data_IF_483488145496
#
_entry.id   IF_483488145496
#
_cell.length_a   1.000
_cell.length_b   1.000
_cell.length_c   1.000
_cell.angle_alpha   90.00
_cell.angle_beta   90.00
_cell.angle_gamma   90.00
#
_symmetry.space_group_name_H-M   'P 1'
#
loop_
_entity.id
_entity.type
_entity.pdbx_description
1 polymer ?
#
# COMPACT_ATOMS: atom_id res chain seq x y z
N UNK A 1 -8.65 -17.26 37.89
CA UNK A 1 -8.06 -18.38 36.07
C UNK A 1 -7.47 -17.29 35.50
N UNK A 2 -6.00 -17.10 35.32
CA UNK A 2 -5.66 -15.99 33.87
C UNK A 2 -6.04 -16.80 32.78
N UNK A 3 -6.31 -15.92 32.61
CA UNK A 3 -6.41 -16.41 30.44
C UNK A 3 -5.31 -15.94 29.76
N UNK A 4 -4.59 -16.64 29.96
CA UNK A 4 -3.09 -16.30 28.84
C UNK A 4 -3.57 -17.33 27.46
N UNK A 5 -4.08 -16.76 26.76
CA UNK A 5 -4.06 -16.98 25.22
C UNK A 5 -2.94 -15.68 24.80
N UNK A 6 -2.01 -16.24 24.52
CA UNK A 6 -1.21 -15.90 23.45
C UNK A 6 -1.80 -15.31 22.16
N UNK A 7 -2.21 -14.06 21.80
CA UNK A 7 -2.79 -13.63 20.22
C UNK A 7 -1.76 -14.41 19.14
N UNK A 8 -2.27 -14.77 17.97
CA UNK A 8 -1.50 -15.24 17.14
C UNK A 8 -0.99 -14.08 16.36
N UNK A 9 -0.91 -12.88 16.37
CA UNK A 9 -0.25 -11.84 15.62
C UNK A 9 0.51 -10.93 16.55
N UNK A 10 1.93 -11.22 16.25
CA UNK A 10 2.75 -10.18 16.71
C UNK A 10 2.40 -8.36 15.84
N UNK A 11 2.08 -8.41 14.83
CA UNK A 11 1.47 -7.34 14.03
C UNK A 11 0.12 -7.49 13.50
N UNK A 12 -0.88 -6.57 13.96
CA UNK A 12 -1.92 -6.40 13.05
C UNK A 12 -1.97 -4.77 13.01
N UNK A 13 -2.31 -4.48 11.52
CA UNK A 13 -2.35 -3.13 11.56
C UNK A 13 -3.54 -3.39 10.20
N UNK A 14 -4.77 -2.32 10.63
CA UNK A 14 -5.75 -2.39 9.75
C UNK A 14 -5.84 -0.74 9.12
N UNK A 15 -6.01 -0.45 8.08
CA UNK A 15 -6.47 0.45 7.26
C UNK A 15 -7.34 0.47 6.01
N UNK A 16 -8.39 1.91 6.50
CA UNK A 16 -9.44 1.79 5.37
C UNK A 16 -8.51 2.86 4.35
N UNK A 17 -9.00 1.95 3.44
CA UNK A 17 -8.80 2.80 2.04
C UNK A 17 -10.10 3.60 1.64
N UNK A 18 -9.72 4.32 0.47
CA UNK A 18 -10.81 5.75 -0.09
C UNK A 18 -11.79 4.52 -0.94
N UNK A 19 -11.02 3.82 -1.38
CA UNK A 19 -11.68 2.35 -2.95
C UNK A 19 -11.21 1.02 -2.62
N UNK A 20 -11.88 0.43 -2.64
CA UNK A 20 -11.67 -1.54 -2.44
C UNK A 20 -10.19 -1.72 -3.24
N UNK A 21 -9.00 -2.35 -3.37
CA UNK A 21 -8.44 -3.12 -4.14
C UNK A 21 -8.51 -4.22 -4.50
N UNK A 22 -8.71 -4.66 -5.88
CA UNK A 22 -8.63 -5.95 -5.94
C UNK A 22 -7.29 -6.17 -6.35
N UNK A 23 -5.92 -5.78 -5.75
CA UNK A 23 -5.03 -6.28 -6.42
C UNK A 23 -3.63 -5.75 -5.02
N UNK A 24 -2.90 -6.46 -4.25
CA UNK A 24 -2.08 -5.91 -3.85
C UNK A 24 -0.94 -7.19 -3.65
N UNK A 25 -0.04 -6.04 -4.17
CA UNK A 25 1.34 -6.79 -4.18
C UNK A 25 2.78 -5.96 -3.50
N UNK A 26 3.35 -6.54 -2.48
CA UNK A 26 4.74 -5.57 -2.09
C UNK A 26 5.45 -5.27 -3.02
N UNK A 27 6.31 -4.03 -2.96
CA UNK A 27 7.44 -3.51 -3.82
C UNK A 27 8.74 -4.60 -3.44
N UNK A 28 9.96 -4.91 -3.85
CA UNK A 28 11.00 -5.21 -3.19
C UNK A 28 12.01 -4.47 -2.34
N UNK A 29 11.69 -2.98 -2.65
CA UNK A 29 12.46 -1.67 -2.24
C UNK A 29 11.55 -1.71 -0.78
N UNK A 30 13.19 -1.11 0.15
CA UNK A 30 13.18 -1.26 1.34
C UNK A 30 14.02 -0.38 2.32
N UNK A 31 13.79 0.90 2.50
CA UNK A 31 14.33 1.95 3.15
C UNK A 31 14.00 1.77 4.10
N UNK A 32 15.66 1.90 4.75
CA UNK A 32 15.69 1.84 6.62
C UNK A 32 16.46 3.31 6.72
N UNK A 33 15.35 4.21 7.00
CA UNK A 33 16.34 5.15 7.73
C UNK A 33 16.91 5.17 8.79
N UNK A 34 18.07 6.24 8.73
CA UNK A 34 19.48 5.99 10.08
C UNK A 34 18.56 6.59 11.53
N UNK A 35 18.85 5.53 12.28
CA UNK A 35 18.31 5.71 13.58
C UNK A 35 16.81 6.16 13.87
N UNK A 36 16.24 5.11 13.09
CA UNK A 36 14.74 4.88 13.11
C UNK A 36 14.43 3.44 13.57
N UNK A 37 13.30 2.89 14.06
CA UNK A 37 12.96 1.71 14.44
C UNK A 37 11.93 1.37 13.45
N UNK A 38 11.80 1.44 12.19
CA UNK A 38 11.29 1.18 11.58
C UNK A 38 11.37 1.13 9.76
N UNK A 39 11.24 0.26 9.61
CA UNK A 39 11.18 0.60 7.67
C UNK A 39 10.22 0.50 6.54
N UNK A 40 10.46 1.43 5.72
CA UNK A 40 9.41 1.80 4.65
C UNK A 40 9.36 0.84 3.86
N UNK A 41 8.27 -0.04 3.66
CA UNK A 41 8.00 -0.74 2.84
C UNK A 41 6.85 -0.52 1.47
N UNK A 42 7.01 -0.12 0.20
CA UNK A 42 6.06 0.29 -0.68
C UNK A 42 5.20 -1.34 -1.06
N UNK A 43 3.79 -0.87 -1.18
CA UNK A 43 2.27 -1.60 -1.96
C UNK A 43 1.55 -0.93 -3.34
N UNK A 44 1.95 -1.95 -4.44
CA UNK A 44 1.01 -1.75 -5.63
C UNK A 44 -0.48 -2.25 -5.03
N UNK A 45 -1.39 -1.15 -5.27
CA UNK A 45 -2.81 -1.34 -5.33
C UNK A 45 -3.65 -0.74 -6.57
N UNK A 46 -4.91 -1.49 -6.48
CA UNK A 46 -5.91 -1.06 -7.54
C UNK A 46 -7.05 -0.19 -6.82
N UNK A 47 -7.41 0.57 -7.84
CA UNK A 47 -8.72 1.12 -7.31
C UNK A 47 -9.84 0.42 -8.41
N UNK A 48 -10.99 -0.21 -7.87
CA UNK A 48 -12.09 -0.37 -8.17
C UNK A 48 -12.94 1.00 -7.73
N UNK A 49 -13.68 1.67 -9.12
CA UNK A 49 -14.62 2.33 -8.96
C UNK A 49 -15.70 2.30 -9.70
N UNK A 50 -17.17 2.56 -9.55
CA UNK A 50 -17.88 2.31 -10.65
C UNK A 50 -18.17 3.16 -11.95
N UNK A 51 -18.22 4.90 -11.00
CA UNK A 51 -18.42 5.91 -11.94
C UNK A 51 -17.62 6.64 -11.71
N UNK A 52 -16.09 6.93 -11.06
CA UNK A 52 -14.96 7.82 -10.73
C UNK A 52 -14.09 6.94 -11.58
N UNK A 53 -12.97 7.56 -11.74
CA UNK A 53 -11.68 7.47 -11.98
C UNK A 53 -11.00 6.48 -11.74
N UNK A 54 -10.44 5.39 -12.22
CA UNK A 54 -9.83 4.83 -11.53
C UNK A 54 -8.40 4.76 -11.67
N UNK A 55 -7.53 4.11 -10.88
CA UNK A 55 -6.03 4.78 -10.22
C UNK A 55 -5.30 3.29 -9.89
N UNK A 56 -3.97 3.03 -10.78
CA UNK A 56 -3.01 2.57 -9.82
C UNK A 56 -2.35 3.22 -8.89
N UNK A 57 -2.04 2.45 -7.70
CA UNK A 57 -1.89 3.38 -6.13
C UNK A 57 -0.88 3.14 -5.61
N UNK A 58 0.24 3.66 -5.19
CA UNK A 58 1.34 3.32 -4.93
C UNK A 58 1.36 3.62 -3.02
N UNK A 59 1.28 2.92 -2.35
CA UNK A 59 1.25 3.25 -0.83
C UNK A 59 2.48 2.92 -0.10
N UNK A 60 3.06 3.51 0.71
CA UNK A 60 4.03 3.74 1.52
C UNK A 60 3.39 2.77 2.90
N UNK A 61 4.08 1.92 3.28
CA UNK A 61 3.85 1.20 4.77
C UNK A 61 5.26 0.95 5.42
N UNK A 62 4.82 1.72 7.07
CA UNK A 62 6.09 2.23 7.74
C UNK A 62 5.62 0.84 8.75
N UNK A 63 6.56 -0.39 8.75
CA UNK A 63 6.92 -1.25 9.89
C UNK A 63 7.54 -1.62 10.76
N UNK A 64 7.56 -1.41 11.93
CA UNK A 64 8.53 -1.94 13.13
C UNK A 64 9.75 -2.86 12.08
N UNK A 65 11.09 -2.34 12.68
CA UNK A 65 12.40 -3.14 12.41
C UNK A 65 12.06 -4.51 13.35
N UNK A 66 13.01 -5.56 12.99
CA UNK A 66 12.47 -6.91 13.89
C UNK A 66 13.77 -6.74 15.70
N UNK A 67 13.96 -5.87 15.49
CA UNK A 67 14.81 -5.09 16.56
C UNK A 67 14.18 -4.02 17.52
N UNK A 68 13.13 -3.75 16.84
CA UNK A 68 12.21 -2.41 17.90
C UNK A 68 11.44 -3.48 19.17
N UNK A 69 11.35 -2.99 19.94
CA UNK A 69 10.93 -2.94 21.40
C UNK A 69 9.66 -3.30 21.04
N UNK A 70 8.81 -3.81 21.56
CA UNK A 70 7.35 -3.64 21.58
C UNK A 70 7.04 -3.38 23.10
N UNK A 71 6.58 -2.41 23.34
CA UNK A 71 6.39 -2.00 24.71
C UNK A 71 4.69 -2.02 25.06
N UNK A 72 4.82 -3.42 25.68
CA UNK A 72 3.58 -4.51 26.13
C UNK A 72 2.51 -3.76 27.46
N UNK A 73 3.45 -2.38 27.78
CA UNK A 73 2.67 -1.77 28.90
C UNK A 73 1.36 -0.96 28.36
N UNK A 74 1.19 -0.72 26.87
CA UNK A 74 0.09 0.02 26.89
C UNK A 74 -1.57 -0.73 26.12
N UNK A 75 -1.26 -2.53 26.78
CA UNK A 75 -2.44 -3.08 26.82
C UNK A 75 -3.65 -2.72 27.64
N UNK A 76 -4.30 -1.29 27.66
CA UNK A 76 -4.84 -0.90 28.48
C UNK A 76 -6.58 -0.91 27.85
N UNK A 77 -7.16 -2.40 28.19
CA UNK A 77 -8.34 -2.97 27.70
C UNK A 77 -9.45 -2.19 28.16
N UNK A 78 -9.67 -0.65 28.44
CA UNK A 78 -10.66 -0.42 28.67
C UNK A 78 -11.61 0.76 28.02
N UNK A 79 -10.74 1.02 26.46
CA UNK A 79 -11.46 1.39 25.58
C UNK A 79 -11.76 0.64 24.21
N UNK A 80 -12.96 0.41 23.84
CA UNK A 80 -12.87 -0.78 22.91
C UNK A 80 -12.79 -0.44 21.39
N UNK A 81 -11.22 0.26 21.14
CA UNK A 81 -10.80 0.40 20.07
C UNK A 81 -9.73 -0.58 19.89
N UNK A 82 -10.05 -1.43 19.44
CA UNK A 82 -9.45 -3.15 18.53
C UNK A 82 -8.52 -2.23 17.81
N UNK A 83 -7.00 -2.01 18.29
CA UNK A 83 -6.07 -1.85 16.70
C UNK A 83 -5.48 -0.37 17.24
N UNK A 84 -5.93 0.18 18.36
CA UNK A 84 -4.95 1.15 18.45
C UNK A 84 -2.91 1.23 19.29
N UNK A 85 -2.28 0.10 18.59
CA UNK A 85 -1.17 -0.17 19.26
C UNK A 85 -0.27 1.25 19.11
N UNK A 86 0.18 1.86 20.57
CA UNK A 86 1.37 2.34 21.02
C UNK A 86 2.00 3.37 19.77
N UNK A 87 2.09 4.69 20.28
CA UNK A 87 3.06 5.92 19.81
C UNK A 87 3.87 5.43 18.72
N UNK A 88 3.71 4.93 17.95
CA UNK A 88 4.16 4.92 16.19
C UNK A 88 3.36 5.05 15.62
N UNK A 89 3.23 5.99 14.90
CA UNK A 89 2.00 6.17 13.65
C UNK A 89 2.97 4.99 12.57
N UNK A 90 1.99 4.23 12.66
CA UNK A 90 1.86 2.65 11.89
C UNK A 90 1.55 3.06 10.46
N UNK A 91 2.26 4.12 9.81
CA UNK A 91 1.34 5.34 8.61
C UNK A 91 1.46 3.98 7.38
N UNK A 92 0.23 4.03 7.19
CA UNK A 92 0.32 3.91 5.65
C UNK A 92 -0.45 5.02 4.90
N UNK A 93 0.78 5.60 3.66
CA UNK A 93 0.41 6.75 3.27
C UNK A 93 0.56 6.58 1.54
N UNK A 94 -0.36 7.20 0.43
CA UNK A 94 -0.30 7.04 -0.66
C UNK A 94 0.29 7.87 -1.21
N UNK A 95 1.67 7.78 -1.65
CA UNK A 95 2.71 8.23 -2.09
C UNK A 95 2.52 8.55 -3.80
N UNK A 96 1.99 7.87 -4.45
CA UNK A 96 1.90 7.82 -6.05
C UNK A 96 0.43 7.39 -6.78
N UNK A 97 -0.46 7.94 -7.37
CA UNK A 97 -1.83 7.79 -8.38
C UNK A 97 -1.96 8.27 -9.09
N UNK A 98 -1.58 7.32 -10.15
CA UNK A 98 -1.60 6.87 -11.89
C UNK A 98 -3.32 6.97 -11.80
N UNK A 99 -3.70 7.97 -12.61
CA UNK A 99 -4.92 7.55 -13.77
C UNK A 99 -5.20 6.12 -14.38
N UNK A 100 -6.13 5.53 -14.43
CA UNK A 100 -6.18 4.82 -15.07
C UNK A 100 -7.78 4.57 -15.69
N UNK A 101 -7.41 4.53 -16.97
CA UNK A 101 -8.68 3.97 -17.47
C UNK A 101 -9.67 2.80 -17.52
N UNK A 102 -10.89 2.21 -16.93
CA UNK A 102 -11.43 1.37 -16.34
C UNK A 102 -10.30 0.35 -14.60
N UNK A 103 -10.94 -0.53 -14.27
CA UNK A 103 -10.62 -0.78 -12.57
C UNK A 103 -9.42 -1.81 -13.01
N UNK A 104 -8.62 -1.50 -11.98
CA UNK A 104 -7.14 -2.33 -12.17
C UNK A 104 -7.23 -3.73 -11.25
N UNK A 105 -8.00 -4.42 -12.38
CA UNK A 105 -8.15 -5.79 -11.03
C UNK A 105 -7.05 -6.55 -11.38
N UNK A 106 -5.72 -6.40 -11.84
CA UNK A 106 -4.36 -7.29 -11.75
C UNK A 106 -3.30 -5.99 -11.88
N UNK A 107 -1.99 -5.76 -11.24
CA UNK A 107 -1.34 -4.83 -11.36
C UNK A 107 0.25 -6.03 -10.69
N UNK A 108 1.30 -6.21 -11.32
CA UNK A 108 2.10 -7.24 -11.29
C UNK A 108 3.55 -6.10 -11.57
N UNK A 109 4.58 -5.63 -10.70
CA UNK A 109 6.04 -5.51 -11.43
C UNK A 109 7.04 -6.05 -12.17
N UNK A 110 7.70 -5.18 -12.58
CA UNK A 110 8.67 -6.41 -13.40
C UNK A 110 9.51 -6.43 -12.51
N UNK A 111 9.99 -8.06 -12.29
CA UNK A 111 11.49 -8.42 -11.26
C UNK A 111 12.52 -7.75 -11.85
N UNK A 112 13.18 -7.74 -12.85
CA UNK A 112 14.10 -6.99 -13.30
C UNK A 112 14.49 -5.82 -13.35
N UNK A 113 13.28 -4.92 -13.05
CA UNK A 113 12.86 -3.65 -12.73
C UNK A 113 11.41 -3.16 -12.45
N UNK A 114 11.26 -3.30 -10.84
CA UNK A 114 9.93 -3.16 -10.32
C UNK A 114 10.02 -1.29 -10.67
N UNK A 115 10.33 -0.54 -10.97
CA UNK A 115 10.00 0.47 -11.52
C UNK A 115 8.90 0.66 -12.27
N UNK A 116 8.48 -0.49 -13.14
CA UNK A 116 7.71 -0.92 -14.46
C UNK A 116 6.98 -1.72 -13.57
N UNK A 117 5.37 -1.05 -13.72
CA UNK A 117 4.45 -2.21 -13.48
C UNK A 117 3.56 -2.11 -14.36
N UNK A 118 3.17 -3.36 -15.00
CA UNK A 118 2.17 -3.68 -15.85
C UNK A 118 0.53 -4.39 -15.58
N UNK A 119 -0.53 -3.33 -15.88
CA UNK A 119 -1.54 -3.60 -15.25
C UNK A 119 -2.79 -4.35 -16.53
N UNK A 120 -4.02 -5.01 -16.07
CA UNK A 120 -4.59 -5.50 -16.98
C UNK A 120 -6.00 -5.05 -16.81
N UNK A 121 -6.40 -4.08 -18.30
CA UNK A 121 -7.85 -3.74 -18.53
C UNK A 121 -8.82 -4.82 -18.29
N UNK A 122 -10.26 -4.32 -18.01
CA UNK A 122 -11.78 -4.86 -18.37
C UNK A 122 -12.02 -5.20 -20.28
N UNK A 123 -10.61 -4.28 -21.07
CA UNK A 123 -11.07 -4.72 -22.39
C UNK A 123 -9.81 -5.77 -22.73
N UNK A 124 -9.03 -6.16 -21.89
CA UNK A 124 -7.76 -7.13 -21.84
C UNK A 124 -6.52 -6.48 -22.20
N UNK A 125 -6.85 -5.25 -22.86
CA UNK A 125 -5.67 -4.59 -23.12
C UNK A 125 -4.29 -4.54 -21.61
N UNK A 126 -3.20 -4.76 -21.99
CA UNK A 126 -2.09 -4.68 -21.32
C UNK A 126 -1.29 -3.58 -20.86
N UNK A 127 -1.24 -2.95 -20.30
CA UNK A 127 -0.88 -1.36 -19.81
C UNK A 127 -0.09 -1.26 -18.75
N UNK A 128 1.50 -0.91 -19.71
CA UNK A 128 2.41 -0.75 -18.94
C UNK A 128 2.92 0.71 -18.15
N UNK A 129 3.37 0.87 -17.17
CA UNK A 129 3.56 2.08 -16.42
C UNK A 129 5.70 2.23 -15.68
N UNK A 130 6.16 3.05 -15.84
CA UNK A 130 7.23 3.37 -15.16
C UNK A 130 6.78 4.60 -14.48
N UNK A 131 6.48 4.32 -12.84
CA UNK A 131 6.08 5.08 -11.93
C UNK A 131 6.93 6.02 -11.61
N UNK A 132 7.90 6.02 -11.74
CA UNK A 132 9.36 7.33 -11.94
C UNK A 132 8.78 8.49 -12.70
N UNK A 133 8.57 8.07 -13.50
CA UNK A 133 7.63 9.38 -14.59
C UNK A 133 6.34 10.27 -14.04
N UNK A 134 5.72 9.37 -13.35
CA UNK A 134 3.91 10.27 -13.02
C UNK A 134 4.67 11.10 -11.95
N UNK A 135 4.04 11.91 -11.65
CA UNK A 135 3.72 13.31 -10.64
C UNK A 135 3.19 12.34 -9.47
N UNK A 136 3.50 12.56 -8.41
CA UNK A 136 2.94 12.16 -7.06
C UNK A 136 2.00 12.66 -6.96
N UNK A 137 1.19 13.96 -7.48
CA UNK A 137 0.16 14.82 -7.64
C UNK A 137 -0.82 14.54 -8.43
N UNK A 138 -1.52 14.07 -8.65
CA UNK A 138 -2.70 13.32 -9.94
C UNK A 138 -2.54 14.19 -10.76
N UNK A 139 -2.63 14.36 -12.14
CA UNK A 139 -2.55 14.87 -13.21
C UNK A 139 -4.56 15.85 -13.13
N UNK A 140 -4.70 16.92 -13.19
CA UNK A 140 -6.30 17.32 -12.81
C UNK A 140 -6.80 16.98 -14.36
N UNK A 141 -6.37 16.42 -15.47
CA UNK A 141 -7.04 16.03 -16.70
C UNK A 141 -7.78 14.77 -17.03
N UNK A 142 -7.28 14.17 -15.94
CA UNK A 142 -7.79 12.45 -15.68
C UNK A 142 -7.42 11.88 -16.98
N UNK A 143 -6.76 12.13 -17.37
CA UNK A 143 -6.07 11.18 -18.60
C UNK A 143 -5.00 10.16 -17.97
N UNK A 144 -5.15 9.05 -18.78
CA UNK A 144 -4.39 7.66 -18.55
C UNK A 144 -3.26 7.64 -19.43
N UNK A 145 -2.01 7.70 -19.04
CA UNK A 145 -0.94 7.76 -19.73
C UNK A 145 0.11 6.83 -20.00
N UNK A 146 -0.20 5.71 -20.33
CA UNK A 146 0.68 4.53 -19.83
C UNK A 146 2.18 4.96 -21.04
N UNK A 147 3.07 4.00 -20.36
CA UNK A 147 4.37 4.31 -21.15
C UNK A 147 4.34 2.95 -22.08
N UNK A 148 3.47 2.16 -22.31
CA UNK A 148 3.01 1.08 -23.32
C UNK A 148 1.95 0.49 -23.33
N UNK A 149 1.51 0.47 -24.29
CA UNK A 149 -0.34 -0.10 -24.79
C UNK A 149 -0.14 -1.49 -25.22
N UNK A 150 -0.40 -2.90 -25.32
CA UNK A 150 -0.12 -3.76 -25.78
C UNK A 150 -1.33 -4.73 -26.05
#
# INVERSE_FOLDING_TARGET
MQKEHSFPYDLVMTHALEWPSPTAQWLLDVTRPEGKDFSIHRLVLGTHTSDEQSHLVMASVQLPNDDAQFDVSHYNSEKGEFGEFGSFSRKIEIEIKINREGEVNWALYMPQNPCIIATKTPSSDILVFDYTKHPSKLDPSGECNPDLHL
#
